data_IF_334468258964
#
_entry.id   IF_334468258964
#
_cell.length_a   1.000
_cell.length_b   1.000
_cell.length_c   1.000
_cell.angle_alpha   90.00
_cell.angle_beta   90.00
_cell.angle_gamma   90.00
#
_symmetry.space_group_name_H-M   'P 1'
#
loop_
_entity.id
_entity.type
_entity.pdbx_description
1 polymer ?
#
# COMPACT_ATOMS: atom_id res chain seq x y z
N UNK A 1 24.73 -0.29 6.79
CA UNK A 1 25.34 -0.12 5.18
C UNK A 1 24.20 -1.04 4.28
N UNK A 2 23.42 -0.70 3.77
CA UNK A 2 22.06 -0.71 3.14
C UNK A 2 21.88 -1.29 1.37
N UNK A 3 22.86 -0.90 1.17
CA UNK A 3 23.73 -1.68 -0.15
C UNK A 3 24.13 -2.73 -0.57
N UNK A 4 24.05 -4.31 0.57
CA UNK A 4 24.30 -5.63 0.22
C UNK A 4 23.55 -5.35 -0.93
N UNK A 5 24.11 -6.31 -1.47
CA UNK A 5 23.56 -6.81 -2.94
C UNK A 5 22.33 -8.21 -2.53
N UNK A 6 21.35 -7.75 -3.65
CA UNK A 6 19.75 -8.90 -3.00
C UNK A 6 21.02 -10.38 -2.55
N UNK A 7 21.24 -11.35 -1.42
CA UNK A 7 21.59 -12.25 -1.49
C UNK A 7 20.49 -12.89 -1.58
N UNK A 8 20.87 -14.20 -2.29
CA UNK A 8 19.59 -15.45 -2.61
C UNK A 8 20.32 -16.56 -1.73
N UNK A 9 19.53 -18.01 -1.56
CA UNK A 9 19.94 -18.64 -0.51
C UNK A 9 21.00 -19.89 -1.12
N UNK A 10 21.38 -19.48 -2.34
CA UNK A 10 22.79 -19.59 -3.13
C UNK A 10 24.10 -19.25 -2.32
N UNK A 11 24.37 -18.33 -2.00
CA UNK A 11 25.13 -17.58 -1.60
C UNK A 11 25.55 -18.13 0.21
N UNK A 12 24.24 -18.59 0.47
CA UNK A 12 24.90 -19.12 1.73
C UNK A 12 25.20 -20.63 1.45
N UNK A 13 24.69 -21.52 0.93
CA UNK A 13 25.02 -22.66 0.02
C UNK A 13 26.42 -22.89 0.00
N UNK A 14 27.02 -22.06 -1.00
CA UNK A 14 27.97 -22.21 -1.41
C UNK A 14 29.30 -22.17 -0.73
N UNK A 15 29.25 -21.15 0.72
CA UNK A 15 30.68 -21.22 1.40
C UNK A 15 30.04 -22.37 2.66
N UNK A 16 28.87 -22.71 3.07
CA UNK A 16 28.59 -23.85 3.89
C UNK A 16 28.68 -25.60 3.22
N UNK A 17 28.82 -25.30 1.72
CA UNK A 17 29.22 -26.63 1.48
C UNK A 17 30.64 -26.88 0.78
N UNK A 18 31.13 -25.55 0.99
CA UNK A 18 32.42 -25.61 0.44
C UNK A 18 33.72 -25.94 1.57
N UNK A 19 33.56 -26.23 2.23
CA UNK A 19 34.01 -26.42 3.46
C UNK A 19 33.83 -28.45 3.44
N UNK A 20 32.99 -29.13 2.88
CA UNK A 20 32.72 -29.91 3.79
C UNK A 20 33.33 -31.48 2.32
N UNK A 21 32.88 -32.78 2.60
CA UNK A 21 33.32 -33.97 1.97
C UNK A 21 32.07 -33.88 0.93
N UNK A 22 31.90 -33.07 0.13
CA UNK A 22 30.25 -32.89 -0.44
C UNK A 22 30.52 -31.66 -1.77
N UNK A 23 31.87 -31.33 -1.56
CA UNK A 23 32.38 -30.11 -2.73
C UNK A 23 31.93 -30.45 -4.21
N UNK A 24 31.65 -32.11 -4.14
CA UNK A 24 31.58 -32.57 -5.90
C UNK A 24 30.27 -31.75 -5.96
N UNK A 25 29.27 -31.51 -5.45
CA UNK A 25 27.63 -31.09 -5.89
C UNK A 25 28.05 -29.81 -6.13
N UNK A 26 28.55 -28.80 -5.68
CA UNK A 26 28.72 -27.81 -5.55
C UNK A 26 29.73 -27.31 -6.88
N UNK A 27 30.60 -28.24 -7.07
CA UNK A 27 31.25 -28.11 -8.88
C UNK A 27 30.46 -28.40 -9.49
N UNK A 28 29.61 -29.72 -9.53
CA UNK A 28 28.57 -29.95 -10.69
C UNK A 28 27.27 -29.01 -10.75
N UNK A 29 27.39 -27.79 -9.55
CA UNK A 29 26.04 -27.26 -9.94
C UNK A 29 27.06 -25.94 -10.90
N UNK A 30 28.14 -25.50 -10.37
CA UNK A 30 28.70 -24.74 -10.60
C UNK A 30 28.85 -24.70 -12.40
N UNK A 31 29.44 -25.97 -12.91
CA UNK A 31 29.61 -26.68 -14.11
C UNK A 31 28.36 -26.32 -15.18
N UNK A 32 27.20 -27.42 -14.37
CA UNK A 32 26.30 -27.01 -15.36
C UNK A 32 25.32 -25.62 -15.51
N UNK A 33 25.73 -24.57 -14.17
CA UNK A 33 24.76 -23.52 -13.73
C UNK A 33 25.77 -22.36 -14.21
N UNK A 34 27.07 -22.49 -15.23
CA UNK A 34 28.09 -21.54 -15.47
C UNK A 34 27.62 -20.21 -15.64
N UNK A 35 26.91 -20.00 -16.70
CA UNK A 35 25.97 -18.70 -17.19
C UNK A 35 24.53 -18.54 -17.14
N UNK A 36 24.29 -19.46 -16.27
CA UNK A 36 22.71 -19.13 -15.47
C UNK A 36 22.47 -18.16 -13.97
N UNK A 37 21.35 -17.73 -13.91
CA UNK A 37 21.35 -17.07 -12.54
C UNK A 37 21.71 -17.44 -11.17
N UNK A 38 21.85 -16.65 -10.17
CA UNK A 38 21.85 -17.57 -9.25
C UNK A 38 21.01 -17.92 -8.68
N UNK A 39 19.90 -17.86 -8.81
CA UNK A 39 18.61 -18.71 -8.34
C UNK A 39 18.52 -19.86 -9.20
N UNK A 40 19.14 -19.85 -10.57
CA UNK A 40 18.76 -21.35 -11.00
C UNK A 40 19.78 -22.09 -10.40
N UNK A 41 20.87 -21.57 -9.61
CA UNK A 41 22.18 -21.92 -9.06
C UNK A 41 21.46 -22.95 -7.58
N UNK A 42 20.90 -22.02 -7.34
CA UNK A 42 20.41 -22.39 -5.87
C UNK A 42 19.14 -23.68 -6.12
N UNK A 43 18.44 -23.76 -7.67
CA UNK A 43 17.51 -24.81 -7.66
C UNK A 43 18.09 -25.91 -7.97
N UNK A 44 18.68 -25.65 -9.05
CA UNK A 44 19.79 -27.02 -9.75
C UNK A 44 20.31 -27.40 -8.61
N UNK A 45 20.76 -27.09 -7.68
CA UNK A 45 21.84 -27.76 -6.41
C UNK A 45 20.17 -28.65 -5.56
N UNK A 46 18.97 -27.90 -5.24
CA UNK A 46 18.38 -28.83 -4.68
C UNK A 46 18.05 -29.94 -5.60
N UNK A 47 17.50 -30.02 -6.69
CA UNK A 47 17.83 -30.95 -7.34
C UNK A 47 18.81 -31.91 -7.71
N UNK A 48 19.86 -31.80 -8.11
CA UNK A 48 21.19 -32.91 -8.10
C UNK A 48 21.23 -33.19 -6.20
N UNK A 49 20.95 -32.60 -5.41
CA UNK A 49 20.84 -33.04 -3.96
C UNK A 49 19.70 -34.25 -3.40
N UNK A 50 18.62 -34.00 -4.14
CA UNK A 50 17.53 -34.89 -4.10
C UNK A 50 17.67 -36.04 -4.98
N UNK A 51 18.08 -35.60 -6.38
CA UNK A 51 18.84 -37.37 -7.01
C UNK A 51 19.84 -37.98 -6.36
N UNK A 52 20.67 -37.08 -6.03
CA UNK A 52 21.16 -38.12 -4.89
C UNK A 52 21.53 -38.30 -3.66
N UNK A 53 20.06 -38.20 -3.22
CA UNK A 53 19.82 -38.80 -1.88
C UNK A 53 20.30 -37.90 -0.64
N UNK A 54 20.60 -36.59 -0.75
CA UNK A 54 21.65 -36.20 -0.05
C UNK A 54 21.12 -34.79 0.34
N UNK A 55 19.68 -34.56 0.33
CA UNK A 55 19.24 -32.69 0.49
C UNK A 55 19.23 -32.64 2.14
N UNK A 56 18.87 -33.62 2.94
CA UNK A 56 18.79 -33.59 4.10
C UNK A 56 20.66 -33.56 5.12
N UNK A 57 21.48 -34.18 4.99
CA UNK A 57 22.74 -34.42 5.06
C UNK A 57 23.37 -33.35 4.72
N UNK A 58 23.14 -32.43 3.84
CA UNK A 58 23.43 -31.48 3.49
C UNK A 58 22.96 -30.11 4.30
N UNK A 59 21.37 -29.90 4.16
CA UNK A 59 21.01 -28.54 5.14
C UNK A 59 21.69 -29.00 6.46
N UNK A 60 21.27 -30.52 7.25
CA UNK A 60 22.23 -30.57 8.28
C UNK A 60 23.38 -30.30 8.93
N UNK A 61 24.17 -30.22 7.77
CA UNK A 61 25.48 -29.75 7.89
C UNK A 61 25.77 -28.34 8.04
N UNK A 62 24.62 -27.51 7.04
CA UNK A 62 24.97 -25.95 6.56
C UNK A 62 24.54 -25.46 8.03
N UNK A 63 23.25 -25.81 8.83
CA UNK A 63 22.73 -25.20 10.22
C UNK A 63 23.54 -25.94 11.00
N UNK A 64 24.63 -26.82 11.39
CA UNK A 64 25.19 -27.10 12.10
C UNK A 64 26.07 -26.17 12.65
N UNK A 65 26.62 -25.24 11.20
CA UNK A 65 27.72 -24.39 11.51
C UNK A 65 26.60 -22.86 11.77
N UNK A 66 26.67 -22.05 12.83
CA UNK A 66 25.56 -21.84 13.52
C UNK A 66 26.51 -20.04 13.22
N UNK A 67 27.85 -19.99 13.34
CA UNK A 67 28.60 -18.83 13.22
C UNK A 67 28.12 -18.48 11.66
N UNK A 68 28.18 -19.71 10.58
CA UNK A 68 27.52 -19.67 9.02
C UNK A 68 26.14 -18.78 8.87
N UNK A 69 25.28 -19.78 9.42
CA UNK A 69 24.02 -18.96 9.72
C UNK A 69 23.69 -18.10 10.31
N UNK A 70 24.23 -17.32 11.24
CA UNK A 70 23.96 -16.28 11.67
C UNK A 70 24.62 -15.28 10.81
N UNK A 71 25.11 -15.40 9.84
CA UNK A 71 25.81 -14.41 8.80
C UNK A 71 24.93 -13.95 7.56
N UNK A 72 23.92 -14.91 7.62
CA UNK A 72 22.98 -15.12 5.79
C UNK A 72 21.96 -14.47 6.95
N UNK A 73 21.28 -15.16 7.41
CA UNK A 73 19.95 -14.92 8.59
C UNK A 73 19.69 -14.43 9.82
N UNK A 74 18.41 -13.88 10.16
CA UNK A 74 17.83 -12.85 11.25
C UNK A 74 17.69 -14.11 12.45
N UNK A 75 18.25 -13.79 13.58
CA UNK A 75 17.52 -14.53 14.20
C UNK A 75 16.82 -15.30 14.47
N UNK A 76 15.43 -14.46 14.06
CA UNK A 76 14.22 -15.11 14.03
C UNK A 76 13.59 -16.05 12.66
N UNK A 77 14.64 -15.83 11.91
CA UNK A 77 14.56 -16.89 10.48
C UNK A 77 14.44 -18.69 11.09
N UNK A 78 13.74 -19.67 10.59
CA UNK A 78 13.65 -20.57 10.90
C UNK A 78 14.97 -21.43 10.44
N UNK A 79 15.79 -20.94 9.76
CA UNK A 79 17.04 -21.85 9.57
C UNK A 79 18.39 -20.90 10.50
N UNK A 80 18.20 -20.23 11.59
CA UNK A 80 18.74 -19.71 12.90
C UNK A 80 17.99 -20.85 14.06
N UNK A 81 16.89 -21.16 14.02
CA UNK A 81 16.21 -22.19 14.98
C UNK A 81 16.09 -22.85 15.53
N UNK A 82 16.19 -23.86 16.67
CA UNK A 82 16.47 -25.39 16.78
C UNK A 82 15.36 -25.95 15.92
N UNK A 83 13.89 -25.00 15.27
CA UNK A 83 13.37 -25.92 14.21
C UNK A 83 13.76 -26.35 12.80
N UNK A 84 15.02 -25.68 12.67
CA UNK A 84 15.66 -26.51 11.07
C UNK A 84 16.08 -27.68 11.70
N UNK A 85 16.04 -28.07 12.56
CA UNK A 85 16.73 -30.02 12.50
C UNK A 85 15.58 -30.54 12.60
N UNK A 86 14.49 -30.37 13.23
CA UNK A 86 13.23 -30.96 12.96
C UNK A 86 12.56 -30.91 11.62
N UNK A 87 13.02 -29.87 10.60
CA UNK A 87 12.78 -30.06 9.07
C UNK A 87 13.58 -31.29 8.84
N UNK A 88 14.84 -31.17 8.55
CA UNK A 88 15.95 -31.66 8.42
C UNK A 88 15.63 -32.92 8.57
N UNK A 89 15.54 -33.42 10.01
CA UNK A 89 14.68 -34.72 10.02
C UNK A 89 13.95 -35.49 9.06
N UNK A 90 13.03 -34.74 9.17
CA UNK A 90 11.44 -34.81 8.28
C UNK A 90 12.08 -35.01 7.01
N UNK A 91 12.91 -34.37 6.07
CA UNK A 91 13.36 -34.26 5.17
C UNK A 91 13.85 -35.55 4.68
N UNK A 92 14.52 -36.30 5.54
CA UNK A 92 15.17 -37.60 5.60
C UNK A 92 14.24 -38.53 4.65
N UNK A 93 13.00 -38.11 5.20
CA UNK A 93 11.89 -39.16 3.96
C UNK A 93 11.68 -39.29 3.09
N UNK A 94 12.83 -37.99 2.19
CA UNK A 94 12.84 -37.69 0.95
C UNK A 94 13.56 -38.78 0.03
N UNK A 95 14.62 -39.05 1.18
CA UNK A 95 15.52 -40.25 0.46
C UNK A 95 15.16 -41.48 0.05
N UNK A 96 13.97 -41.93 0.78
CA UNK A 96 13.13 -42.75 -0.11
C UNK A 96 12.80 -42.85 -1.28
N UNK A 97 12.49 -42.01 -1.54
CA UNK A 97 12.33 -41.58 -3.53
C UNK A 97 13.16 -41.48 -3.80
N UNK A 98 12.87 -41.76 -5.36
CA UNK A 98 14.17 -41.80 -6.73
C UNK A 98 13.24 -40.54 -7.71
N UNK A 99 14.52 -39.80 -7.60
CA UNK A 99 14.32 -38.72 -8.13
C UNK A 99 14.94 -38.71 -10.01
N UNK A 100 14.76 -38.57 -10.38
CA UNK A 100 15.06 -37.87 -11.91
C UNK A 100 14.52 -36.48 -12.92
N UNK A 101 15.94 -35.93 -12.66
CA UNK A 101 15.86 -34.66 -13.15
C UNK A 101 16.68 -34.55 -14.45
N UNK A 102 16.06 -33.92 -15.82
CA UNK A 102 16.30 -34.15 -16.49
C UNK A 102 17.13 -32.48 -16.88
N UNK A 103 18.27 -32.69 -16.97
CA UNK A 103 19.28 -30.91 -17.71
C UNK A 103 19.54 -31.06 -18.71
N UNK A 104 18.46 -30.34 -19.39
CA UNK A 104 18.60 -30.49 -20.74
C UNK A 104 19.40 -29.29 -21.31
N UNK A 105 20.48 -29.27 -22.45
CA UNK A 105 21.78 -28.34 -22.55
C UNK A 105 21.46 -27.64 -23.52
N UNK A 106 20.00 -27.59 -24.28
CA UNK A 106 19.91 -26.62 -24.91
C UNK A 106 18.81 -25.40 -24.01
N UNK A 107 19.12 -24.37 -24.68
CA UNK A 107 18.95 -23.06 -23.38
C UNK A 107 17.31 -22.72 -23.63
N UNK A 108 16.56 -23.83 -24.78
CA UNK A 108 14.84 -23.77 -23.84
C UNK A 108 14.89 -24.60 -23.10
N UNK A 109 14.16 -24.09 -21.83
CA UNK A 109 13.54 -24.06 -20.45
C UNK A 109 12.70 -25.68 -21.01
N UNK A 110 12.99 -26.69 -20.10
CA UNK A 110 12.47 -27.65 -20.44
C UNK A 110 11.43 -27.95 -19.40
N UNK A 111 10.82 -26.88 -18.64
CA UNK A 111 9.32 -27.46 -18.16
C UNK A 111 8.59 -26.40 -18.74
N UNK A 112 7.48 -26.49 -19.02
CA UNK A 112 5.98 -25.02 -19.10
C UNK A 112 5.87 -24.76 -17.78
N UNK A 113 6.60 -25.65 -16.70
CA UNK A 113 5.85 -25.43 -14.79
C UNK A 113 7.28 -24.62 -14.11
N UNK A 114 8.46 -24.54 -15.21
CA UNK A 114 9.65 -25.02 -14.45
C UNK A 114 10.06 -22.87 -14.81
N UNK A 115 9.89 -22.41 -14.55
CA UNK A 115 10.55 -21.15 -14.33
C UNK A 115 11.04 -20.94 -15.11
N UNK A 116 10.81 -19.32 -16.08
CA UNK A 116 11.17 -18.63 -16.91
C UNK A 116 11.65 -17.42 -15.12
N UNK A 117 13.10 -17.28 -15.65
CA UNK A 117 13.99 -16.05 -14.63
C UNK A 117 12.95 -14.69 -13.95
N UNK A 118 11.79 -14.63 -14.86
CA UNK A 118 10.54 -13.58 -14.90
C UNK A 118 9.69 -14.40 -13.59
N UNK A 119 9.73 -13.85 -12.53
CA UNK A 119 8.63 -13.69 -11.44
C UNK A 119 7.88 -14.74 -11.19
N UNK A 120 8.21 -15.86 -10.93
CA UNK A 120 7.36 -16.88 -9.80
C UNK A 120 8.12 -17.17 -8.68
N UNK A 121 7.57 -16.66 -8.18
CA UNK A 121 8.20 -16.53 -6.51
C UNK A 121 6.82 -17.87 -5.94
N UNK A 122 5.61 -18.05 -6.23
CA UNK A 122 4.50 -18.78 -6.56
C UNK A 122 4.49 -20.22 -6.74
N UNK A 123 4.48 -21.01 -6.09
CA UNK A 123 4.48 -22.78 -6.27
C UNK A 123 2.99 -22.72 -6.67
N UNK A 124 2.46 -23.07 -7.93
CA UNK A 124 1.37 -23.70 -8.07
C UNK A 124 1.36 -24.93 -8.04
N UNK A 125 0.14 -25.36 -6.86
CA UNK A 125 0.15 -26.17 -6.41
C UNK A 125 -0.84 -27.27 -7.30
N UNK A 126 -1.76 -26.67 -7.47
CA UNK A 126 -3.12 -26.80 -8.10
C UNK A 126 -3.16 -27.94 -8.97
N UNK A 127 -1.63 -28.74 -9.91
CA UNK A 127 -2.12 -29.33 -10.49
C UNK A 127 -1.69 -30.89 -9.89
N UNK A 128 -0.93 -30.88 -8.77
CA UNK A 128 -0.80 -31.78 -7.75
C UNK A 128 -1.90 -31.98 -6.41
N UNK A 129 -3.02 -30.84 -6.24
CA UNK A 129 -4.07 -30.98 -5.46
C UNK A 129 -5.16 -32.20 -6.28
N UNK A 130 -5.13 -32.41 -7.10
CA UNK A 130 -5.92 -33.56 -7.89
C UNK A 130 -5.77 -34.89 -7.20
N UNK A 131 -6.23 -35.26 -6.16
CA UNK A 131 -6.16 -36.11 -5.08
C UNK A 131 -7.28 -36.93 -4.86
N UNK A 132 -6.85 -38.91 -5.18
CA UNK A 132 -7.86 -39.43 -5.34
C UNK A 132 -8.33 -39.87 -3.46
N UNK A 133 -9.50 -39.88 -3.19
CA UNK A 133 -9.93 -39.70 -2.16
C UNK A 133 -9.80 -41.35 -1.68
N UNK A 134 -9.67 -42.42 -2.36
CA UNK A 134 -9.41 -43.95 -1.82
C UNK A 134 -7.80 -44.02 -1.11
N UNK A 135 -6.87 -42.84 -1.39
CA UNK A 135 -5.75 -43.19 -0.39
C UNK A 135 -5.93 -42.26 0.69
N UNK A 136 -6.96 -41.19 1.09
CA UNK A 136 -7.06 -41.37 2.43
C UNK A 136 -8.00 -41.67 3.24
N UNK A 137 -8.57 -42.51 2.75
CA UNK A 137 -10.01 -43.20 3.28
C UNK A 137 -8.99 -44.44 3.19
N UNK A 138 -7.45 -45.16 3.23
CA UNK A 138 -7.25 -45.89 3.67
C UNK A 138 -6.02 -45.44 4.67
N UNK A 139 -5.58 -44.36 4.83
CA UNK A 139 -4.88 -43.67 5.91
C UNK A 139 -5.57 -43.39 7.13
N UNK A 140 -6.79 -42.97 6.85
CA UNK A 140 -7.69 -42.31 8.20
C UNK A 140 -8.84 -43.69 8.90
N UNK A 141 -8.60 -44.63 8.17
CA UNK A 141 -8.87 -45.98 8.68
C UNK A 141 -8.46 -46.58 9.89
N UNK A 142 -7.33 -46.22 10.31
CA UNK A 142 -6.38 -46.68 10.89
C UNK A 142 -6.23 -46.30 12.44
N UNK A 143 -6.43 -45.38 12.26
CA UNK A 143 -6.55 -44.56 13.46
C UNK A 143 -7.84 -43.63 13.67
N UNK A 144 -8.37 -43.83 14.71
CA UNK A 144 -9.33 -43.32 15.94
C UNK A 144 -11.27 -43.20 15.30
N UNK A 145 -11.48 -43.40 16.03
CA UNK A 145 -13.12 -43.37 16.14
C UNK A 145 -13.26 -41.95 16.60
N UNK A 146 -13.45 -40.78 15.72
CA UNK A 146 -14.01 -39.74 15.86
C UNK A 146 -14.80 -38.98 15.30
N UNK A 147 -15.96 -38.76 15.66
CA UNK A 147 -17.17 -38.44 14.08
C UNK A 147 -16.94 -37.08 13.31
N UNK A 148 -15.34 -36.18 13.82
CA UNK A 148 -15.08 -35.02 13.29
C UNK A 148 -14.63 -35.22 12.05
N UNK A 149 -13.73 -37.05 12.08
CA UNK A 149 -12.95 -37.57 11.16
C UNK A 149 -14.20 -38.30 10.02
N UNK A 150 -15.21 -38.36 10.15
CA UNK A 150 -16.36 -38.97 9.57
C UNK A 150 -16.75 -37.73 8.60
N UNK A 151 -17.10 -36.59 9.29
CA UNK A 151 -17.83 -35.38 8.54
C UNK A 151 -16.54 -34.86 7.54
N UNK A 152 -15.38 -34.92 7.74
CA UNK A 152 -14.36 -34.72 6.93
C UNK A 152 -14.40 -35.35 5.50
N UNK A 153 -14.15 -36.74 6.09
CA UNK A 153 -14.31 -38.09 5.36
C UNK A 153 -15.59 -37.80 4.13
N UNK A 154 -17.01 -37.57 4.78
CA UNK A 154 -17.76 -37.08 4.04
C UNK A 154 -17.82 -36.23 2.93
N UNK A 155 -17.35 -34.88 3.08
CA UNK A 155 -17.25 -33.59 2.68
C UNK A 155 -16.08 -34.28 1.53
N UNK A 156 -15.21 -35.05 1.66
CA UNK A 156 -14.46 -34.86 0.49
C UNK A 156 -14.75 -35.70 0.00
N UNK A 157 -15.84 -36.87 0.14
CA UNK A 157 -16.72 -37.97 -0.47
C UNK A 157 -16.95 -37.32 -1.44
N UNK A 158 -18.39 -36.11 -1.27
CA UNK A 158 -19.07 -35.62 -1.70
C UNK A 158 -18.46 -34.35 -3.15
N UNK A 159 -17.36 -34.14 -2.55
CA UNK A 159 -16.63 -33.44 -4.21
C UNK A 159 -16.15 -34.75 -4.87
N UNK A 160 -15.76 -35.90 -4.51
CA UNK A 160 -15.24 -36.92 -5.87
C UNK A 160 -16.66 -37.97 -6.43
N UNK A 161 -17.51 -37.64 -6.19
CA UNK A 161 -18.49 -38.21 -6.87
C UNK A 161 -18.67 -37.57 -8.68
N UNK A 162 -17.60 -37.18 -8.87
CA UNK A 162 -17.38 -37.07 -10.87
C UNK A 162 -16.50 -38.39 -11.12
N UNK A 163 -17.90 -39.41 -11.50
CA UNK A 163 -17.67 -40.57 -12.37
C UNK A 163 -16.28 -40.45 -13.07
N UNK A 164 -15.13 -41.91 -13.32
CA UNK A 164 -14.28 -41.31 -13.93
C UNK A 164 -15.25 -41.14 -15.44
N UNK A 165 -14.37 -40.23 -16.06
CA UNK A 165 -15.08 -39.94 -17.44
C UNK A 165 -14.16 -40.24 -18.81
N UNK A 166 -14.52 -41.01 -19.78
CA UNK A 166 -13.29 -42.22 -20.40
C UNK A 166 -12.93 -41.10 -21.46
N UNK A 167 -12.47 -42.19 -22.46
CA UNK A 167 -11.08 -41.09 -22.98
C UNK A 167 -11.69 -40.47 -23.84
N UNK A 168 -13.15 -40.04 -24.77
CA UNK A 168 -13.67 -39.59 -25.72
C UNK A 168 -14.18 -38.43 -24.77
N UNK A 169 -14.63 -38.57 -23.19
CA UNK A 169 -14.82 -37.05 -22.42
C UNK A 169 -13.48 -36.17 -22.06
N UNK A 170 -12.30 -36.67 -21.89
CA UNK A 170 -11.28 -35.80 -21.95
C UNK A 170 -10.77 -34.87 -23.20
N UNK A 171 -10.95 -35.16 -24.09
CA UNK A 171 -11.24 -34.03 -25.86
C UNK A 171 -12.49 -33.27 -25.23
N UNK A 172 -13.26 -33.13 -24.33
CA UNK A 172 -14.64 -31.87 -24.17
C UNK A 172 -13.90 -31.23 -23.21
N UNK A 173 -13.26 -31.88 -21.67
CA UNK A 173 -13.02 -31.32 -20.78
C UNK A 173 -11.97 -29.90 -20.69
N UNK A 174 -11.35 -29.67 -21.92
CA UNK A 174 -10.10 -28.71 -21.84
C UNK A 174 -11.15 -27.53 -22.54
N UNK A 175 -12.88 -28.12 -23.58
CA UNK A 175 -13.72 -26.95 -23.80
C UNK A 175 -14.43 -26.02 -23.05
N UNK A 176 -14.99 -27.45 -21.74
CA UNK A 176 -15.93 -26.79 -20.78
C UNK A 176 -15.15 -26.07 -20.18
N UNK A 177 -13.95 -26.02 -19.66
CA UNK A 177 -13.39 -25.64 -18.70
C UNK A 177 -13.12 -24.30 -19.18
N UNK A 178 -12.89 -24.20 -20.68
CA UNK A 178 -12.63 -22.80 -21.42
C UNK A 178 -13.24 -22.69 -21.13
N UNK A 179 -14.96 -22.65 -21.52
CA UNK A 179 -15.90 -22.28 -21.58
C UNK A 179 -15.88 -21.45 -20.28
N UNK A 180 -16.62 -22.26 -19.03
CA UNK A 180 -16.49 -21.41 -17.91
C UNK A 180 -15.66 -19.90 -17.55
N UNK A 181 -14.07 -20.36 -17.96
CA UNK A 181 -13.09 -19.38 -17.70
C UNK A 181 -13.54 -18.60 -18.88
N UNK A 182 -13.80 -18.69 -20.06
CA UNK A 182 -14.60 -17.10 -20.59
C UNK A 182 -15.35 -16.84 -19.83
N UNK A 183 -16.42 -17.24 -19.58
CA UNK A 183 -17.89 -16.79 -18.33
C UNK A 183 -17.46 -16.13 -16.80
N UNK A 184 -16.50 -17.20 -15.90
CA UNK A 184 -15.90 -16.48 -15.54
C UNK A 184 -15.04 -15.02 -15.61
N UNK A 185 -14.33 -14.83 -16.81
CA UNK A 185 -13.97 -13.63 -17.60
C UNK A 185 -14.75 -12.61 -17.42
N UNK A 186 -15.89 -13.13 -18.60
CA UNK A 186 -16.96 -11.93 -18.64
C UNK A 186 -17.63 -11.55 -17.03
N UNK A 187 -17.92 -12.04 -16.19
CA UNK A 187 -18.28 -11.87 -14.97
C UNK A 187 -17.31 -10.64 -14.03
N UNK A 188 -15.71 -10.93 -13.80
CA UNK A 188 -14.77 -10.50 -13.55
C UNK A 188 -15.18 -8.77 -14.77
N UNK A 189 -15.21 -8.76 -15.87
CA UNK A 189 -15.11 -7.89 -16.37
C UNK A 189 -16.65 -6.68 -16.46
N UNK A 190 -17.32 -7.80 -15.98
CA UNK A 190 -18.51 -6.72 -15.99
C UNK A 190 -18.35 -6.11 -14.46
N UNK A 191 -17.91 -6.58 -13.27
CA UNK A 191 -17.60 -6.37 -12.12
C UNK A 191 -16.40 -5.01 -12.13
N UNK A 192 -15.78 -4.98 -13.27
CA UNK A 192 -14.51 -4.27 -12.97
C UNK A 192 -15.52 -2.96 -13.49
N UNK A 193 -16.34 -2.47 -15.02
CA UNK A 193 -16.86 -2.01 -15.78
C UNK A 193 -17.97 -1.25 -14.53
N UNK A 194 -18.38 -2.00 -13.71
CA UNK A 194 -19.36 -1.72 -12.54
C UNK A 194 -18.30 -0.40 -11.46
N UNK A 195 -17.25 -1.44 -10.86
CA UNK A 195 -16.38 -0.28 -10.41
C UNK A 195 -15.92 0.99 -11.01
N UNK A 196 -15.46 0.82 -12.41
CA UNK A 196 -14.72 2.01 -13.39
C UNK A 196 -16.13 2.94 -13.42
N UNK A 197 -17.97 2.64 -13.75
CA UNK A 197 -18.82 3.52 -13.41
C UNK A 197 -18.47 4.37 -11.59
N UNK A 198 -18.75 3.45 -10.96
CA UNK A 198 -18.99 3.81 -9.96
C UNK A 198 -17.79 5.29 -9.23
N UNK A 199 -16.29 4.64 -10.21
CA UNK A 199 -15.24 5.81 -9.75
C UNK A 199 -15.88 6.89 -10.54
N UNK A 200 -15.92 6.74 -11.71
CA UNK A 200 -16.28 8.04 -12.64
C UNK A 200 -17.29 8.78 -12.21
N UNK A 201 -18.41 8.09 -11.31
CA UNK A 201 -19.47 9.14 -10.86
C UNK A 201 -18.78 9.45 -9.17
N UNK A 202 -18.32 8.99 -8.46
CA UNK A 202 -17.30 9.64 -7.36
C UNK A 202 -16.40 10.81 -7.85
N UNK A 203 -15.80 10.33 -8.96
CA UNK A 203 -14.76 12.13 -9.46
C UNK A 203 -15.62 12.75 -10.05
N UNK A 204 -16.65 12.68 -10.79
CA UNK A 204 -17.59 13.65 -11.54
C UNK A 204 -18.52 14.24 -10.08
N UNK A 205 -18.93 13.75 -9.04
CA UNK A 205 -19.15 14.32 -7.73
C UNK A 205 -18.39 15.18 -7.19
N UNK A 206 -16.83 14.61 -7.00
CA UNK A 206 -16.12 15.74 -6.32
C UNK A 206 -16.21 16.74 -7.23
N UNK A 207 -15.67 16.93 -8.28
CA UNK A 207 -15.26 18.04 -9.38
C UNK A 207 -16.51 18.71 -9.25
N UNK A 208 -17.94 18.71 -9.05
CA UNK A 208 -18.99 19.17 -8.75
C UNK A 208 -18.93 20.39 -7.04
N UNK A 209 -18.77 19.08 -6.18
CA UNK A 209 -18.30 19.52 -5.07
C UNK A 209 -17.33 20.79 -4.86
N UNK A 210 -16.32 20.49 -5.55
CA UNK A 210 -15.14 21.29 -5.66
C UNK A 210 -15.44 22.91 -6.58
N UNK A 211 -16.06 22.94 -7.36
CA UNK A 211 -16.50 23.48 -7.66
C UNK A 211 -17.93 24.92 -7.42
N UNK A 212 -18.79 23.80 -6.54
CA UNK A 212 -19.30 24.23 -5.68
C UNK A 212 -18.61 25.46 -4.59
N UNK A 213 -17.77 24.26 -4.12
CA UNK A 213 -16.42 25.23 -3.08
C UNK A 213 -15.86 26.40 -3.26
N UNK A 214 -15.71 26.32 -4.46
CA UNK A 214 -14.52 27.68 -5.29
C UNK A 214 -15.31 28.45 -5.38
N UNK A 215 -16.94 28.35 -5.91
CA UNK A 215 -17.97 29.56 -6.24
C UNK A 215 -18.08 29.80 -4.64
N UNK A 216 -18.53 29.22 -3.67
CA UNK A 216 -18.80 29.71 -2.44
C UNK A 216 -17.60 30.68 -1.60
N UNK A 217 -16.27 30.10 -1.66
CA UNK A 217 -15.23 31.18 -1.83
C UNK A 217 -15.15 32.40 -2.64
N UNK A 218 -15.80 32.44 -3.92
CA UNK A 218 -15.46 33.89 -5.04
C UNK A 218 -16.93 34.40 -4.08
N UNK A 219 -18.17 34.33 -3.75
CA UNK A 219 -19.09 34.76 -2.95
C UNK A 219 -18.77 35.55 -1.74
N UNK A 220 -17.76 34.54 -1.25
CA UNK A 220 -17.31 34.91 0.44
C UNK A 220 -16.82 36.15 0.14
N UNK A 221 -15.80 35.99 -0.91
CA UNK A 221 -14.73 37.05 -0.75
C UNK A 221 -15.55 38.45 -1.51
N UNK A 222 -16.44 38.46 -2.70
CA UNK A 222 -16.71 39.43 -2.92
C UNK A 222 -17.59 40.09 -2.06
N UNK A 223 -18.45 39.52 -0.63
CA UNK A 223 -19.27 40.11 0.03
C UNK A 223 -18.50 40.66 1.37
N UNK A 224 -17.40 40.14 1.38
CA UNK A 224 -15.92 40.76 2.09
C UNK A 224 -15.57 42.11 1.41
N UNK A 225 -15.34 42.21 0.45
CA UNK A 225 -15.14 43.18 -0.75
C UNK A 225 -15.79 44.47 -0.80
N UNK A 226 -17.36 44.34 -0.97
CA UNK A 226 -18.51 45.13 -0.63
C UNK A 226 -18.24 45.15 1.02
N UNK A 227 -18.66 44.73 1.90
CA UNK A 227 -18.44 45.15 3.65
C UNK A 227 -17.07 45.81 3.54
N UNK A 228 -16.14 45.95 2.66
CA UNK A 228 -14.65 46.47 3.55
C UNK A 228 -14.86 48.16 2.56
N UNK A 229 -15.58 48.03 1.50
CA UNK A 229 -16.04 49.46 1.00
C UNK A 229 -17.00 50.31 2.20
N UNK A 230 -18.14 49.63 2.03
CA UNK A 230 -19.00 49.91 2.97
C UNK A 230 -18.72 50.68 3.97
N UNK A 231 -17.69 49.84 5.10
CA UNK A 231 -17.21 50.22 5.92
C UNK A 231 -16.15 51.13 5.81
N UNK A 232 -15.51 51.09 4.45
CA UNK A 232 -14.60 52.90 4.24
C UNK A 232 -15.37 53.99 4.00
N UNK A 233 -16.49 54.02 3.33
CA UNK A 233 -17.36 55.18 3.04
C UNK A 233 -17.78 55.83 4.59
N UNK A 234 -18.52 54.41 5.68
CA UNK A 234 -18.98 55.06 6.43
C UNK A 234 -18.03 55.82 7.54
N UNK A 235 -16.75 55.29 7.17
CA UNK A 235 -15.43 55.91 8.25
C UNK A 235 -15.27 57.60 8.08
N UNK A 236 -15.38 57.15 6.29
CA UNK A 236 -15.12 58.93 5.55
C UNK A 236 -15.77 59.75 5.96
N UNK A 237 -17.30 59.10 6.23
CA UNK A 237 -18.60 60.07 6.23
C UNK A 237 -18.23 60.63 7.68
N UNK A 238 -17.97 59.58 9.03
CA UNK A 238 -17.80 59.87 10.53
C UNK A 238 -16.49 60.94 10.22
N UNK A 239 -15.64 60.72 9.63
CA UNK A 239 -14.59 62.07 9.59
C UNK A 239 -14.85 63.20 8.77
N UNK A 240 -15.67 63.19 8.01
CA UNK A 240 -16.52 64.56 7.70
C UNK A 240 -17.25 65.07 8.27
N UNK A 241 -17.93 64.11 9.00
CA UNK A 241 -18.57 64.71 10.00
C UNK A 241 -17.65 65.34 11.49
N UNK A 242 -16.78 64.78 12.00
CA UNK A 242 -15.97 65.17 12.71
C UNK A 242 -15.27 66.44 12.36
N UNK A 243 -15.24 66.98 10.96
CA UNK A 243 -14.12 67.83 10.74
C UNK A 243 -15.22 69.25 10.56
N UNK A 244 -16.30 68.65 9.95
CA UNK A 244 -17.64 69.70 10.24
C UNK A 244 -18.13 70.61 11.65
N UNK A 245 -18.47 69.36 12.90
CA UNK A 245 -18.15 69.89 13.43
C UNK A 245 -17.28 70.25 14.42
N UNK A 246 -15.95 70.06 14.33
CA UNK A 246 -14.87 71.35 14.68
C UNK A 246 -15.23 72.38 13.88
N UNK A 247 -15.32 72.89 13.21
CA UNK A 247 -15.35 73.69 11.79
C UNK A 247 -16.41 74.90 12.98
N UNK A 248 -17.68 74.10 12.73
CA UNK A 248 -18.54 74.60 13.28
C UNK A 248 -18.34 75.14 14.72
N UNK A 249 -17.48 74.36 15.49
CA UNK A 249 -17.28 74.76 17.05
C UNK A 249 -16.43 76.09 16.89
N UNK A 250 -15.68 76.10 15.79
CA UNK A 250 -14.35 76.94 16.07
C UNK A 250 -15.39 78.35 15.46
N UNK A 251 -15.79 78.31 14.49
CA UNK A 251 -16.66 79.44 13.81
C UNK A 251 -17.77 79.65 15.08
N UNK A 252 -18.23 78.77 16.00
CA UNK A 252 -18.86 79.42 17.32
C UNK A 252 -17.99 80.06 18.23
N UNK A 253 -16.59 79.21 18.67
CA UNK A 253 -15.61 80.06 19.33
C UNK A 253 -15.26 81.35 18.38
N UNK A 254 -14.83 81.50 17.10
CA UNK A 254 -14.54 83.21 16.74
C UNK A 254 -16.31 83.69 16.91
N UNK A 255 -16.87 83.38 16.43
CA UNK A 255 -18.21 84.35 16.82
C UNK A 255 -19.03 84.89 18.22
N UNK A 256 -18.21 83.98 18.95
CA UNK A 256 -18.39 84.33 20.86
C UNK A 256 -17.59 85.14 20.83
N UNK A 257 -15.98 85.17 20.63
CA UNK A 257 -14.96 85.88 20.97
C UNK A 257 -15.54 87.37 19.95
N UNK A 258 -15.41 87.30 18.77
CA UNK A 258 -16.47 88.40 18.11
C UNK A 258 -17.56 89.04 18.84
N UNK A 259 -18.68 88.45 19.64
CA UNK A 259 -19.16 89.20 20.40
C UNK A 259 -18.97 89.18 21.94
N UNK A 260 -18.26 88.67 21.93
CA UNK A 260 -17.35 89.33 23.24
C UNK A 260 -16.63 90.75 23.08
N UNK A 261 -15.76 90.74 21.84
CA UNK A 261 -14.71 91.97 21.88
C UNK A 261 -16.03 93.18 21.37
N UNK A 262 -17.35 92.95 20.88
CA UNK A 262 -18.25 93.74 20.74
C UNK A 262 -19.38 94.15 21.45
N UNK A 263 -19.28 93.81 22.93
CA UNK A 263 -19.95 93.85 23.94
C UNK A 263 -18.84 94.71 24.54
N UNK A 264 -17.66 94.49 24.71
CA UNK A 264 -16.42 95.45 25.28
C UNK A 264 -16.39 97.12 24.32
N UNK A 265 -16.62 97.08 22.95
CA UNK A 265 -16.65 98.14 22.35
C UNK A 265 -18.23 98.75 22.69
N UNK A 266 -19.24 98.20 21.90
CA UNK A 266 -20.62 98.59 23.35
C UNK A 266 -20.68 99.32 24.58
N UNK A 267 -19.86 98.71 25.62
CA UNK A 267 -19.77 99.48 26.82
C UNK A 267 -19.04 100.75 26.86
N UNK A 268 -18.04 100.61 25.77
CA UNK A 268 -17.29 102.45 25.65
C UNK A 268 -17.94 103.52 24.76
N UNK A 269 -19.06 103.11 24.20
CA UNK A 269 -19.81 103.96 23.81
C UNK A 269 -20.61 104.46 24.13
N UNK A 270 -21.72 103.73 24.98
CA UNK A 270 -22.88 103.98 26.29
C UNK A 270 -22.17 104.71 27.69
N UNK A 271 -21.48 104.78 28.08
CA UNK A 271 -20.65 105.26 29.04
C UNK A 271 -20.01 107.32 28.59
N UNK A 272 -20.25 107.87 27.54
CA UNK A 272 -20.49 108.84 27.18
C UNK A 272 -21.53 109.63 26.84
N UNK A 273 -22.57 108.92 27.27
CA UNK A 273 -23.62 109.73 27.10
C UNK A 273 -24.81 109.85 28.57
N UNK A 274 -24.65 109.46 29.55
CA UNK A 274 -24.79 109.65 30.97
C UNK A 274 -23.87 109.97 32.21
N UNK A 275 -23.08 111.49 31.83
CA UNK A 275 -22.50 112.23 32.45
C UNK A 275 -22.57 113.82 31.74
N UNK A 276 -23.79 114.29 31.95
CA UNK A 276 -24.09 115.96 31.81
C UNK A 276 -25.27 116.44 31.79
N UNK A 277 -25.83 116.01 32.99
CA UNK A 277 -27.54 116.71 33.29
C UNK A 277 -27.44 116.53 35.04
N UNK A 278 -26.67 117.81 35.65
CA UNK A 278 -27.15 118.41 37.15
C UNK A 278 -26.06 118.66 37.71
N UNK A 279 -25.93 120.10 37.11
CA UNK A 279 -25.48 121.10 38.10
C UNK A 279 -25.93 122.55 37.67
N UNK A 280 -26.73 122.77 38.55
CA UNK A 280 -27.13 124.55 38.87
C UNK A 280 -27.55 125.35 38.17
N UNK A 281 -29.04 126.62 38.96
CA UNK A 281 -29.44 127.47 38.13
C UNK A 281 -30.00 127.76 37.42
#
# INVERSE_FOLDING_TARGET
NWLSERRYFWDFIRPACIGSSRKNVIERVEELSRTKSIKYKGRTWIQLALMEKILSELLKLMISDLNLVRKFYHDDSLMASSQAFILCDQLTGLNALDFSFCFKQDGSILNPLVFNDSDIDVIDLTPFLFYNSKSITKLFKDESSDEENEQLILRLAAVNELKPLSLTERQMIPLDKHKLEIEQRKYFEELLKHRDRELEQLKSRFEILKNERENEIMVMENIILELQLELRAARNEEDIQRKKSQQSTMITTETNIFNFSNVKSNSLTTSNNAQNQDIDA
#
